data_IF_050014268128
#
_entry.id   IF_050014268128
#
_cell.length_a   1.000
_cell.length_b   1.000
_cell.length_c   1.000
_cell.angle_alpha   90.00
_cell.angle_beta   90.00
_cell.angle_gamma   90.00
#
_symmetry.space_group_name_H-M   'P 1'
#
loop_
_entity.id
_entity.type
_entity.pdbx_description
1 polymer ?
#
# COMPACT_ATOMS: atom_id res chain seq x y z
N UNK A 1 -12.26 -4.26 9.65
CA UNK A 1 -11.14 -4.92 9.42
C UNK A 1 -9.92 -4.19 10.53
N UNK A 2 -9.86 -3.14 10.54
CA UNK A 2 -8.76 -2.36 11.26
C UNK A 2 -9.13 -2.78 12.58
N UNK A 3 -10.13 -2.26 13.27
CA UNK A 3 -10.43 -3.00 15.05
C UNK A 3 -9.44 -4.53 15.21
N UNK A 4 -9.85 -5.46 14.25
CA UNK A 4 -9.25 -6.72 14.76
C UNK A 4 -7.37 -6.26 14.69
N UNK A 5 -7.38 -5.67 13.52
CA UNK A 5 -5.25 -5.98 13.26
C UNK A 5 -4.97 -5.52 13.80
N UNK A 6 -5.33 -4.17 14.91
CA UNK A 6 -4.42 -3.41 16.31
C UNK A 6 -3.81 -4.10 17.06
N UNK A 7 -4.97 -5.68 17.80
CA UNK A 7 -4.91 -6.37 18.74
C UNK A 7 -3.58 -7.32 17.87
N UNK A 8 -3.34 -7.62 17.06
CA UNK A 8 -2.27 -8.28 16.63
C UNK A 8 -0.68 -7.26 16.11
N UNK A 9 -1.08 -5.78 16.38
CA UNK A 9 0.09 -4.96 16.44
C UNK A 9 0.56 -4.56 14.84
N UNK A 10 -0.80 -4.86 14.02
CA UNK A 10 -0.44 -4.74 12.61
C UNK A 10 -0.91 -3.30 12.22
N UNK A 11 -0.23 -2.71 11.35
CA UNK A 11 -0.55 -1.53 10.35
C UNK A 11 -1.54 -1.15 9.96
N UNK A 12 -2.52 -0.07 10.59
CA UNK A 12 -3.88 0.19 9.56
C UNK A 12 -4.31 0.32 8.37
N UNK A 13 -5.12 -0.25 7.47
CA UNK A 13 -5.01 -0.83 6.02
C UNK A 13 -6.16 -0.21 5.69
N UNK A 14 -6.26 0.61 4.28
CA UNK A 14 -7.54 0.71 3.62
C UNK A 14 -7.49 0.20 2.48
N UNK A 15 -8.55 0.21 1.47
CA UNK A 15 -9.18 -0.47 0.58
C UNK A 15 -7.90 -0.06 -0.20
N UNK A 16 -6.87 -1.51 -1.32
CA UNK A 16 -5.75 -0.93 -1.54
C UNK A 16 -6.36 -1.41 -3.22
N UNK A 17 -6.64 -0.39 -3.89
CA UNK A 17 -7.09 -0.10 -5.33
C UNK A 17 -5.72 -0.64 -6.61
N UNK A 18 -4.88 -0.17 -5.86
CA UNK A 18 -3.95 -0.45 -7.24
C UNK A 18 -3.27 -1.92 -7.26
N UNK A 19 -3.53 -2.73 -6.56
CA UNK A 19 -2.70 -4.25 -6.45
C UNK A 19 -3.74 -5.23 -6.56
N UNK A 20 -5.54 -4.45 -6.87
CA UNK A 20 -6.12 -5.18 -7.28
C UNK A 20 -6.52 -4.85 -8.68
N UNK A 21 -6.29 -3.66 -9.32
CA UNK A 21 -6.58 -3.13 -10.31
C UNK A 21 -5.53 -4.47 -11.90
N UNK A 22 -3.87 -4.45 -10.45
CA UNK A 22 -3.12 -5.23 -11.40
C UNK A 22 -3.95 -6.62 -11.42
N UNK A 23 -4.23 -7.11 -10.72
CA UNK A 23 -4.65 -8.81 -10.60
C UNK A 23 -5.85 -8.61 -11.85
N UNK A 24 -6.69 -7.68 -11.91
CA UNK A 24 -8.09 -7.63 -12.71
C UNK A 24 -6.84 -7.47 -14.03
N UNK A 25 -6.29 -6.75 -14.18
CA UNK A 25 -5.43 -6.75 -15.62
C UNK A 25 -4.97 -8.33 -15.82
N UNK A 26 -4.52 -8.91 -14.84
CA UNK A 26 -3.97 -10.31 -14.66
C UNK A 26 -5.17 -11.31 -15.12
N UNK A 27 -6.64 -10.43 -15.67
CA UNK A 27 -7.65 -11.81 -16.03
C UNK A 27 -8.23 -12.12 -14.34
N UNK A 28 -7.95 -11.39 -13.75
CA UNK A 28 -8.78 -11.62 -12.22
C UNK A 28 -9.93 -10.99 -11.83
N UNK A 29 -11.23 -12.09 -12.14
CA UNK A 29 -12.55 -11.97 -12.31
C UNK A 29 -13.67 -11.99 -10.71
N UNK A 30 -12.91 -12.87 -9.46
CA UNK A 30 -13.44 -12.40 -8.26
C UNK A 30 -12.40 -11.99 -7.34
N UNK A 31 -12.89 -12.68 -6.18
CA UNK A 31 -12.53 -12.32 -4.67
C UNK A 31 -10.85 -13.17 -4.44
N UNK A 32 -11.73 -14.92 -5.02
CA UNK A 32 -10.52 -15.54 -4.93
C UNK A 32 -9.64 -15.85 -5.10
N UNK A 33 -8.76 -15.25 -5.58
CA UNK A 33 -7.91 -14.53 -6.13
C UNK A 33 -6.76 -13.58 -5.10
N UNK A 34 -7.32 -12.81 -4.64
CA UNK A 34 -7.06 -11.91 -3.54
C UNK A 34 -7.12 -12.86 -1.96
N UNK A 35 -8.11 -13.38 -1.85
CA UNK A 35 -7.85 -13.88 -0.63
C UNK A 35 -7.00 -15.58 -0.36
N UNK A 36 -6.56 -15.82 -2.20
CA UNK A 36 -5.08 -16.93 -2.14
C UNK A 36 -4.32 -16.17 -1.89
N UNK A 37 -4.12 -15.28 -2.56
CA UNK A 37 -2.51 -13.95 -2.28
C UNK A 37 -2.72 -14.25 -1.07
N UNK A 38 -3.69 -13.90 0.02
CA UNK A 38 -3.59 -13.21 1.24
C UNK A 38 -2.97 -14.22 2.49
N UNK A 39 -3.35 -15.46 2.08
CA UNK A 39 -3.11 -17.21 2.49
C UNK A 39 -2.01 -17.13 2.27
N UNK A 40 -1.03 -16.90 1.54
CA UNK A 40 -0.10 -17.84 0.91
C UNK A 40 0.83 -16.73 1.72
N UNK A 41 0.53 -15.05 1.49
CA UNK A 41 1.59 -14.82 2.76
C UNK A 41 1.47 -14.90 3.72
N UNK A 42 0.50 -15.28 4.30
CA UNK A 42 0.07 -15.28 5.71
C UNK A 42 1.21 -17.22 6.18
N UNK A 43 1.12 -17.80 5.17
CA UNK A 43 1.35 -19.37 5.43
C UNK A 43 2.89 -18.85 5.44
N UNK A 44 3.53 -18.27 4.24
CA UNK A 44 4.74 -17.76 4.04
C UNK A 44 5.14 -16.78 5.37
N UNK A 45 4.72 -15.79 5.81
CA UNK A 45 4.87 -15.46 7.08
C UNK A 45 4.83 -16.31 8.49
N UNK A 46 4.63 -17.13 8.58
CA UNK A 46 4.50 -17.86 9.71
C UNK A 46 5.73 -19.31 9.65
N UNK A 47 5.40 -19.63 8.48
CA UNK A 47 6.66 -20.53 8.06
C UNK A 47 7.95 -20.46 8.33
N UNK A 48 8.35 -19.22 7.10
CA UNK A 48 10.02 -18.41 7.21
C UNK A 48 9.93 -17.22 7.57
N UNK A 49 8.89 -16.79 8.60
CA UNK A 49 9.21 -14.74 9.03
C UNK A 49 10.58 -14.89 9.44
N UNK A 50 11.07 -15.36 10.09
CA UNK A 50 12.60 -15.32 10.31
C UNK A 50 13.42 -15.23 9.82
N UNK A 51 13.44 -15.95 8.74
CA UNK A 51 14.61 -16.18 7.37
C UNK A 51 14.09 -14.82 6.84
N UNK A 52 12.85 -14.81 6.25
CA UNK A 52 12.65 -13.37 5.34
C UNK A 52 13.15 -11.77 6.19
N UNK A 53 12.88 -12.18 7.19
CA UNK A 53 13.21 -10.49 7.59
C UNK A 53 14.72 -10.31 7.87
N UNK A 54 15.73 -11.48 7.95
CA UNK A 54 16.79 -11.40 8.23
C UNK A 54 17.50 -11.05 6.48
N UNK A 55 16.97 -11.78 5.35
CA UNK A 55 17.08 -11.53 4.09
C UNK A 55 16.57 -9.75 3.51
N UNK A 56 15.49 -9.11 4.30
CA UNK A 56 15.17 -8.01 4.31
C UNK A 56 15.53 -7.08 4.19
N UNK A 57 16.66 -7.67 5.77
CA UNK A 57 17.12 -6.03 6.47
C UNK A 57 18.41 -5.98 5.58
N UNK A 58 19.09 -6.69 4.86
CA UNK A 58 20.18 -6.60 3.72
C UNK A 58 18.96 -6.11 2.21
N UNK A 59 18.13 -5.70 2.13
CA UNK A 59 17.54 -5.11 0.58
C UNK A 59 18.35 -3.48 1.19
N UNK A 60 18.62 -2.65 -0.59
CA UNK A 60 18.90 -1.58 -0.30
C UNK A 60 18.27 -0.71 -0.20
N UNK A 61 17.98 -0.17 0.92
CA UNK A 61 17.12 1.22 1.48
C UNK A 61 17.05 1.97 -0.03
N UNK A 62 18.02 2.30 -1.07
CA UNK A 62 17.70 3.21 -1.97
C UNK A 62 16.57 2.80 -2.39
N UNK A 63 16.76 1.16 -2.81
CA UNK A 63 15.53 0.41 -4.05
C UNK A 63 14.15 1.08 -3.32
N UNK A 64 14.17 0.68 -2.15
CA UNK A 64 13.01 0.81 -1.07
C UNK A 64 12.60 2.27 -1.43
N UNK A 65 13.36 3.35 -1.25
CA UNK A 65 13.03 4.63 -1.54
C UNK A 65 12.86 5.47 -2.97
N UNK A 66 12.94 4.54 -4.11
CA UNK A 66 12.71 4.79 -5.21
C UNK A 66 11.28 4.09 -5.82
N UNK A 67 10.68 2.89 -4.92
CA UNK A 67 9.92 2.60 -5.29
C UNK A 67 8.58 3.06 -4.28
N UNK A 68 9.00 4.40 -2.74
CA UNK A 68 8.22 4.81 -2.42
C UNK A 68 7.91 5.89 -2.95
N UNK A 69 8.89 6.56 -3.95
CA UNK A 69 8.71 8.15 -4.47
C UNK A 69 7.69 7.80 -6.13
N UNK A 70 8.08 6.31 -6.69
CA UNK A 70 7.35 6.12 -8.02
C UNK A 70 5.82 5.81 -7.07
N UNK A 71 4.97 5.20 -5.92
CA UNK A 71 4.41 5.04 -5.50
C UNK A 71 3.46 6.53 -5.18
N UNK A 72 4.26 7.67 -4.40
CA UNK A 72 4.05 9.26 -3.94
C UNK A 72 3.65 9.62 -5.25
N UNK A 73 4.39 9.57 -6.21
CA UNK A 73 4.30 10.57 -7.66
C UNK A 73 2.49 10.01 -7.88
N UNK A 74 2.84 8.13 -8.33
CA UNK A 74 1.54 8.25 -8.59
C UNK A 74 -0.12 8.56 -7.89
N UNK A 75 0.28 8.35 -7.10
CA UNK A 75 -0.75 9.36 -5.88
C UNK A 75 -1.22 10.56 -5.89
N UNK A 76 0.02 11.52 -6.21
CA UNK A 76 -0.05 12.69 -6.40
C UNK A 76 -0.64 12.95 -7.50
N UNK A 77 -0.62 12.06 -8.93
CA UNK A 77 -0.73 12.43 -10.10
C UNK A 77 -2.57 12.05 -9.69
N UNK A 78 -2.99 11.58 -9.26
CA UNK A 78 -4.85 10.91 -9.10
C UNK A 78 -5.17 12.42 -8.24
N UNK A 79 -4.84 13.14 -7.71
CA UNK A 79 -5.19 14.40 -6.96
C UNK A 79 -5.36 15.91 -8.23
N UNK A 80 -4.81 15.30 -9.56
CA UNK A 80 -4.72 16.72 -10.29
C UNK A 80 -6.35 16.16 -10.68
N UNK A 81 -6.87 14.87 -10.72
CA UNK A 81 -8.37 14.46 -11.62
C UNK A 81 -9.21 14.73 -10.45
N UNK A 82 -9.57 15.93 -9.67
CA UNK A 82 -10.43 15.78 -8.96
C UNK A 82 -11.29 17.12 -9.58
N UNK A 83 -12.47 16.98 -9.16
CA UNK A 83 -13.59 17.09 -10.24
C UNK A 83 -14.02 18.67 -10.28
N UNK A 84 -13.21 19.46 -8.82
CA UNK A 84 -13.54 20.95 -8.29
C UNK A 84 -11.94 21.28 -7.59
N UNK A 85 -11.78 22.63 -8.06
CA UNK A 85 -10.82 23.32 -7.90
C UNK A 85 -10.62 23.32 -6.17
N UNK A 86 -11.61 23.05 -5.39
CA UNK A 86 -11.31 24.14 -3.85
C UNK A 86 -11.25 22.19 -3.24
N UNK A 87 -11.65 21.17 -4.03
CA UNK A 87 -10.82 19.81 -3.16
C UNK A 87 -9.36 19.40 -3.70
N UNK A 88 -9.05 20.41 -5.09
CA UNK A 88 -7.34 20.02 -4.89
C UNK A 88 -6.18 20.86 -4.05
N UNK A 89 -7.21 21.72 -3.44
CA UNK A 89 -6.52 23.21 -2.73
C UNK A 89 -6.60 22.49 -1.21
N UNK A 90 -7.50 21.51 -0.94
CA UNK A 90 -7.76 21.20 -0.03
C UNK A 90 -6.34 20.32 0.66
N UNK A 91 -6.85 18.81 -0.37
CA UNK A 91 -5.35 17.99 -0.43
C UNK A 91 -4.04 18.59 -0.61
N UNK A 92 -3.78 19.75 -0.94
CA UNK A 92 -2.47 20.09 -1.44
C UNK A 92 -1.93 20.99 0.19
N UNK A 93 -3.17 21.89 0.70
CA UNK A 93 -3.19 22.72 2.03
C UNK A 93 -2.62 21.40 3.18
N UNK A 94 -3.71 19.98 3.15
CA UNK A 94 -3.35 19.18 4.13
C UNK A 94 -1.86 18.19 3.93
N UNK A 95 -1.69 18.32 2.96
CA UNK A 95 -0.43 17.74 2.33
C UNK A 95 1.07 18.74 2.75
N UNK A 96 0.70 20.09 2.78
CA UNK A 96 1.78 20.66 3.35
C UNK A 96 1.71 20.64 4.80
N UNK A 97 0.70 21.18 5.19
CA UNK A 97 0.73 20.72 7.01
C UNK A 97 1.26 19.37 7.31
N UNK A 98 0.99 18.57 6.54
CA UNK A 98 2.25 16.95 7.09
C UNK A 98 3.18 17.14 7.13
N UNK A 99 4.25 18.07 6.10
CA UNK A 99 5.08 17.92 6.09
C UNK A 99 6.08 18.77 7.17
N UNK A 100 4.93 20.53 7.75
CA UNK A 100 5.29 21.02 8.48
C UNK A 100 5.65 20.76 9.29
N UNK A 101 4.68 19.42 9.86
CA UNK A 101 4.63 19.02 11.27
C UNK A 101 5.35 17.97 11.55
#
# INVERSE_FOLDING_TARGET
MNLIRYWFGAMSCCHSGGGLVRQYKFGRRSGGCVTFLGVAKLVLGLVLGGFFVKNLDQFPVGVLGVFLLFAGIELAICSRDMNSKEESVVMLICTMFHLLA
#
